data_IF_410912207513
#
_entry.id   IF_410912207513
#
_cell.length_a   1.000
_cell.length_b   1.000
_cell.length_c   1.000
_cell.angle_alpha   90.00
_cell.angle_beta   90.00
_cell.angle_gamma   90.00
#
_symmetry.space_group_name_H-M   'P 1'
#
loop_
_entity.id
_entity.type
_entity.pdbx_description
1 polymer ?
#
# COMPACT_ATOMS: atom_id res chain seq x y z
N UNK A 1 2.91 25.33 -4.96
CA UNK A 1 1.50 24.49 -4.34
C UNK A 1 1.72 23.53 -5.12
N UNK A 2 2.06 22.16 -5.17
CA UNK A 2 1.81 20.80 -5.25
C UNK A 2 2.32 19.69 -4.24
N UNK A 3 1.62 19.62 -3.48
CA UNK A 3 2.13 18.29 -2.63
C UNK A 3 2.26 17.20 -3.28
N UNK A 4 3.21 16.63 -4.02
CA UNK A 4 3.44 15.25 -4.20
C UNK A 4 3.63 14.25 -2.90
N UNK A 5 3.14 13.35 -2.70
CA UNK A 5 2.94 12.45 -1.86
C UNK A 5 4.19 11.37 -2.42
N UNK A 6 5.72 11.97 -2.31
CA UNK A 6 6.48 10.94 -2.69
C UNK A 6 7.70 11.29 -2.33
N UNK A 7 8.23 10.22 -1.52
CA UNK A 7 9.82 10.49 -1.12
C UNK A 7 10.97 10.33 -2.49
N UNK A 8 11.37 11.36 -2.68
CA UNK A 8 12.28 11.79 -4.10
C UNK A 8 13.58 11.16 -3.80
N UNK A 9 14.27 10.42 -4.27
CA UNK A 9 15.71 10.17 -4.36
C UNK A 9 16.41 10.45 -5.69
N UNK A 10 17.70 10.42 -5.69
CA UNK A 10 18.91 11.03 -6.71
C UNK A 10 19.45 12.35 -6.16
N UNK A 11 20.60 12.69 -6.98
CA UNK A 11 21.16 14.01 -6.80
C UNK A 11 20.34 15.40 -6.99
N UNK A 12 19.21 14.73 -7.81
CA UNK A 12 18.43 16.49 -7.92
C UNK A 12 16.97 16.23 -7.17
N UNK A 13 16.72 15.35 -6.94
CA UNK A 13 15.28 14.57 -6.36
C UNK A 13 14.30 14.20 -7.73
N UNK A 14 14.69 14.15 -8.86
CA UNK A 14 14.50 14.03 -10.06
C UNK A 14 13.50 12.26 -10.46
N UNK A 15 14.13 11.65 -9.44
CA UNK A 15 13.79 9.93 -9.14
C UNK A 15 12.40 10.12 -8.23
N UNK A 16 11.47 9.56 -8.93
CA UNK A 16 10.18 8.93 -7.96
C UNK A 16 10.55 7.52 -7.41
N UNK A 17 10.53 6.94 -6.17
CA UNK A 17 10.92 6.12 -5.10
C UNK A 17 9.67 4.96 -6.00
N UNK A 18 8.97 3.80 -6.57
CA UNK A 18 8.17 3.34 -6.56
C UNK A 18 7.84 2.51 -5.26
N UNK A 19 6.38 2.63 -4.98
CA UNK A 19 6.17 2.21 -3.74
C UNK A 19 5.56 0.62 -3.28
N UNK A 20 6.30 -0.47 -4.56
CA UNK A 20 6.18 -1.51 -4.31
C UNK A 20 7.96 -2.05 -4.27
N UNK A 21 8.72 -1.78 -3.67
CA UNK A 21 9.72 -2.25 -3.50
C UNK A 21 10.51 -2.74 -2.08
N UNK A 22 11.26 -3.36 -2.72
CA UNK A 22 11.96 -4.23 -1.28
C UNK A 22 12.21 -3.20 -0.32
N UNK A 23 12.66 -1.66 -0.32
CA UNK A 23 12.81 -0.97 0.76
C UNK A 23 11.55 -0.47 0.68
N UNK A 24 10.55 -0.18 0.01
CA UNK A 24 9.28 0.58 0.50
C UNK A 24 8.17 -0.45 0.08
N UNK A 25 7.37 -1.06 0.90
CA UNK A 25 5.95 -1.69 0.30
C UNK A 25 5.28 -1.28 1.48
N UNK A 26 3.72 -0.98 1.42
CA UNK A 26 3.06 -0.21 1.98
C UNK A 26 1.84 -1.72 2.53
N UNK A 27 2.11 -2.73 1.48
CA UNK A 27 0.89 -3.46 1.72
C UNK A 27 1.66 -4.96 2.13
N UNK A 28 0.69 -5.04 3.75
CA UNK A 28 0.72 -6.12 4.57
C UNK A 28 0.48 -7.21 4.45
N UNK A 29 0.58 -8.55 5.28
CA UNK A 29 -0.39 -9.92 5.41
C UNK A 29 -0.26 -10.56 3.95
N UNK A 30 1.12 -10.35 3.06
CA UNK A 30 1.40 -11.26 2.31
C UNK A 30 0.70 -11.06 0.59
N UNK A 31 0.31 -9.44 1.06
CA UNK A 31 -0.60 -9.25 0.10
C UNK A 31 0.77 -8.71 -1.40
N UNK A 32 -0.41 -8.67 -2.43
CA UNK A 32 0.67 -8.26 -3.89
C UNK A 32 0.50 -6.98 -4.21
N UNK A 33 1.50 -6.18 -3.73
CA UNK A 33 1.36 -4.83 -3.87
C UNK A 33 2.20 -4.75 -5.68
N UNK A 34 1.03 -3.67 -6.27
CA UNK A 34 1.12 -3.08 -7.45
C UNK A 34 1.41 -1.67 -7.47
N UNK A 35 2.57 -1.57 -8.17
CA UNK A 35 3.00 0.15 -8.41
C UNK A 35 2.02 0.90 -9.89
N UNK A 36 1.84 1.78 -9.85
CA UNK A 36 1.38 2.53 -10.48
C UNK A 36 1.84 4.09 -10.69
N UNK A 37 2.00 4.76 -11.67
CA UNK A 37 2.30 6.17 -12.23
C UNK A 37 2.20 6.88 -11.13
N UNK A 38 0.91 7.21 -10.10
CA UNK A 38 0.31 8.07 -9.37
C UNK A 38 0.07 7.41 -7.93
N UNK A 39 -0.35 6.03 -7.80
CA UNK A 39 -0.32 5.55 -6.88
C UNK A 39 -0.07 4.02 -6.79
N UNK A 40 -0.56 3.45 -5.29
CA UNK A 40 -0.14 1.97 -5.24
C UNK A 40 -1.23 0.99 -4.94
N UNK A 41 -1.28 0.21 -5.64
CA UNK A 41 -2.73 -0.92 -5.13
C UNK A 41 -2.24 -2.42 -4.33
N UNK A 42 -2.60 -2.70 -3.55
CA UNK A 42 -2.38 -3.92 -2.70
C UNK A 42 -3.75 -5.06 -3.30
N UNK A 43 -3.01 -6.34 -3.82
CA UNK A 43 -3.96 -7.17 -3.67
C UNK A 43 -4.19 -7.75 -2.38
N UNK A 44 -5.33 -8.01 -1.78
CA UNK A 44 -5.46 -8.14 -0.49
C UNK A 44 -5.77 -9.47 -0.45
N UNK A 45 -4.89 -10.75 0.18
CA UNK A 45 -5.52 -12.03 0.52
C UNK A 45 -7.17 -12.07 1.04
N UNK A 46 -7.63 -13.21 0.79
CA UNK A 46 -8.83 -13.34 1.35
C UNK A 46 -8.88 -12.89 2.85
N UNK A 47 -9.41 -12.88 3.67
CA UNK A 47 -9.35 -12.73 5.41
C UNK A 47 -9.46 -11.42 5.34
N UNK A 48 -8.49 -10.46 4.47
CA UNK A 48 -8.06 -9.00 4.48
C UNK A 48 -8.35 -7.77 3.67
N UNK A 49 -8.44 -6.64 4.00
CA UNK A 49 -8.80 -5.70 3.35
C UNK A 49 -8.47 -4.53 3.82
N UNK A 50 -9.11 -3.26 3.24
CA UNK A 50 -8.26 -2.04 3.60
C UNK A 50 -7.07 -1.38 2.64
N UNK A 51 -6.55 -0.54 2.41
CA UNK A 51 -5.79 0.29 1.12
C UNK A 51 -4.57 -0.65 1.02
N UNK A 52 -3.73 -1.48 2.49
CA UNK A 52 -2.76 -2.14 2.72
C UNK A 52 -3.08 -3.07 3.28
N UNK A 53 -4.14 -3.66 3.05
CA UNK A 53 -4.10 -4.94 3.33
C UNK A 53 -4.49 -5.31 5.18
N UNK A 54 -4.26 -4.09 5.80
CA UNK A 54 -3.85 -4.47 7.27
C UNK A 54 -5.04 -4.55 8.08
N UNK A 55 -6.32 -4.77 7.41
CA UNK A 55 -7.81 -4.62 8.24
C UNK A 55 -8.17 -6.17 7.89
N UNK A 56 -8.31 -7.17 9.07
CA UNK A 56 -8.40 -8.37 9.05
C UNK A 56 -10.00 -8.31 8.65
N UNK A 57 -10.36 -8.74 7.31
CA UNK A 57 -12.10 -8.61 6.96
C UNK A 57 -12.75 -9.93 7.63
N UNK A 58 -11.61 -11.08 7.88
CA UNK A 58 -12.29 -12.22 9.12
C UNK A 58 -12.44 -11.64 10.22
N UNK A 59 -12.43 -10.70 11.06
CA UNK A 59 -12.24 -10.10 12.48
C UNK A 59 -14.29 -9.85 11.89
N UNK A 60 -14.43 -9.11 11.24
CA UNK A 60 -15.70 -8.52 10.78
C UNK A 60 -16.86 -9.98 10.93
N UNK A 61 -16.25 -11.04 11.03
CA UNK A 61 -17.04 -12.18 10.70
C UNK A 61 -16.94 -12.93 12.25
N UNK A 62 -15.51 -12.65 12.97
CA UNK A 62 -15.71 -12.68 14.52
C UNK A 62 -16.19 -11.51 15.49
N UNK A 63 -16.11 -10.33 14.99
CA UNK A 63 -16.43 -9.27 15.47
C UNK A 63 -17.83 -9.02 15.27
N UNK A 64 -18.95 -9.19 15.39
CA UNK A 64 -20.50 -8.54 14.90
C UNK A 64 -20.40 -7.64 14.35
N UNK A 65 -20.54 -6.90 13.24
CA UNK A 65 -21.14 -5.36 12.89
C UNK A 65 -22.14 -5.07 12.88
N UNK A 66 -22.63 -4.73 14.57
CA UNK A 66 -24.29 -4.66 14.50
C UNK A 66 -24.12 -3.00 13.71
#
# INVERSE_FOLDING_TARGET
MNFGTGEDYGEFCEKKIPYCTKEFNPCENGAVCTDHHSHYTCACPKGYSGQNCTVNADDCINHMCQ
#
